data_IF_886611507909
#
_entry.id   IF_886611507909
#
_cell.length_a   1.000
_cell.length_b   1.000
_cell.length_c   1.000
_cell.angle_alpha   90.00
_cell.angle_beta   90.00
_cell.angle_gamma   90.00
#
_symmetry.space_group_name_H-M   'P 1'
#
loop_
_entity.id
_entity.type
_entity.pdbx_description
1 polymer ?
#
# COMPACT_ATOMS: atom_id res chain seq x y z
N UNK A 1 1.64 -3.63 19.75
CA UNK A 1 0.58 -4.98 20.07
C UNK A 1 -0.66 -5.41 19.42
N UNK A 2 -1.07 -3.61 18.72
CA UNK A 2 -2.26 -4.27 17.56
C UNK A 2 -2.05 -4.73 16.03
N UNK A 3 -0.75 -4.29 15.91
CA UNK A 3 -0.77 -4.40 14.28
C UNK A 3 -0.79 -6.29 14.36
N UNK A 4 -0.33 -7.14 15.09
CA UNK A 4 -0.36 -8.49 14.71
C UNK A 4 -1.93 -8.96 15.15
N UNK A 5 -2.71 -8.44 15.76
CA UNK A 5 -4.22 -9.00 16.13
C UNK A 5 -5.57 -8.12 15.44
N UNK A 6 -4.95 -7.47 14.03
CA UNK A 6 -5.83 -7.41 13.41
C UNK A 6 -7.23 -6.23 13.94
N UNK A 7 -6.59 -6.49 14.96
CA UNK A 7 -8.13 -5.41 15.72
C UNK A 7 -7.57 -3.64 16.01
N UNK A 8 -7.63 -3.01 14.75
CA UNK A 8 -7.67 -1.70 14.65
C UNK A 8 -9.00 -0.85 15.11
N UNK A 9 -8.97 -0.34 15.92
CA UNK A 9 -10.41 0.81 16.29
C UNK A 9 -10.33 1.50 15.25
N UNK A 10 -11.38 1.30 14.35
CA UNK A 10 -11.34 2.25 13.50
C UNK A 10 -12.49 2.95 13.70
N UNK A 11 -12.41 4.39 13.60
CA UNK A 11 -13.37 5.62 14.16
C UNK A 11 -14.42 4.43 13.56
N UNK A 12 -15.85 5.07 14.46
CA UNK A 12 -17.13 4.43 14.31
C UNK A 12 -17.73 5.38 13.35
N UNK A 13 -17.26 6.41 12.73
CA UNK A 13 -17.83 7.58 11.77
C UNK A 13 -16.79 7.30 10.87
N UNK A 14 -15.64 6.70 10.52
CA UNK A 14 -15.27 6.29 9.47
C UNK A 14 -15.48 5.00 8.62
N UNK A 15 -16.13 3.97 9.73
CA UNK A 15 -17.02 2.82 9.15
C UNK A 15 -17.92 3.26 8.81
N UNK A 16 -19.31 4.57 8.70
CA UNK A 16 -19.92 4.61 7.97
C UNK A 16 -20.33 4.91 6.42
N UNK A 17 -18.52 5.29 6.21
CA UNK A 17 -18.57 6.08 5.07
C UNK A 17 -17.26 4.72 3.78
N UNK A 18 -17.32 3.53 4.49
CA UNK A 18 -16.81 2.71 3.93
C UNK A 18 -17.79 1.30 3.65
N UNK A 19 -17.52 1.06 2.07
CA UNK A 19 -18.11 0.10 1.34
C UNK A 19 -17.89 -1.19 1.85
N UNK A 20 -19.19 -1.77 2.86
CA UNK A 20 -19.13 -2.97 4.10
C UNK A 20 -19.38 -3.74 2.43
N UNK A 21 -18.44 -4.90 2.41
CA UNK A 21 -18.57 -6.18 1.74
C UNK A 21 -18.12 -7.39 2.74
N UNK A 22 -19.28 -6.93 3.34
CA UNK A 22 -19.24 -8.49 4.93
C UNK A 22 -18.90 -9.86 4.75
N UNK A 23 -19.59 -10.39 3.35
CA UNK A 23 -19.45 -11.16 2.76
C UNK A 23 -17.54 -11.24 2.71
N UNK A 24 -16.83 -10.93 1.93
CA UNK A 24 -15.87 -10.74 1.39
C UNK A 24 -15.03 -10.61 2.34
N UNK A 25 -15.37 -9.75 3.82
CA UNK A 25 -14.77 -9.43 5.13
C UNK A 25 -14.02 -10.94 5.80
N UNK A 26 -15.40 -11.54 5.80
CA UNK A 26 -15.19 -12.31 6.37
C UNK A 26 -14.39 -13.86 5.44
N UNK A 27 -14.34 -14.01 4.27
CA UNK A 27 -13.35 -14.73 3.67
C UNK A 27 -12.13 -14.38 4.06
N UNK A 28 -11.95 -13.39 3.40
CA UNK A 28 -10.52 -11.98 3.69
C UNK A 28 -9.66 -12.65 4.80
N UNK A 29 -10.87 -12.05 6.11
CA UNK A 29 -10.08 -12.88 7.72
C UNK A 29 -10.05 -13.71 8.27
N UNK A 30 -10.44 -14.90 7.19
CA UNK A 30 -10.43 -16.48 7.85
C UNK A 30 -9.29 -16.72 7.69
N UNK A 31 -8.79 -17.44 9.17
CA UNK A 31 -7.92 -18.12 9.11
C UNK A 31 -7.34 -19.24 7.79
N UNK A 32 -8.32 -19.96 7.15
CA UNK A 32 -8.35 -20.64 5.85
C UNK A 32 -7.80 -20.02 5.18
N UNK A 33 -8.60 -18.61 5.30
CA UNK A 33 -7.77 -18.19 3.60
C UNK A 33 -6.32 -18.01 3.76
N UNK A 34 -5.86 -17.32 4.64
CA UNK A 34 -4.68 -17.33 5.00
C UNK A 34 -3.63 -18.74 4.66
N UNK A 35 -4.01 -19.60 5.52
CA UNK A 35 -3.31 -21.25 4.97
C UNK A 35 -3.22 -21.09 3.57
N UNK A 36 -5.00 -21.20 3.15
CA UNK A 36 -5.23 -21.54 1.41
C UNK A 36 -4.03 -20.33 0.61
N UNK A 37 -3.53 -18.97 0.75
CA UNK A 37 -2.77 -17.96 0.23
C UNK A 37 -1.41 -18.85 0.34
N UNK A 38 -0.72 -19.66 1.71
CA UNK A 38 0.56 -19.81 1.48
C UNK A 38 0.70 -21.15 0.78
N UNK A 39 -0.55 -22.12 0.99
CA UNK A 39 -0.48 -23.54 -0.16
C UNK A 39 -0.27 -22.60 -1.45
N UNK A 40 -1.22 -22.05 -1.97
CA UNK A 40 -1.25 -21.26 -3.39
C UNK A 40 0.25 -20.74 -3.47
N UNK A 41 1.10 -20.06 -2.94
CA UNK A 41 2.01 -19.46 -3.22
C UNK A 41 3.37 -20.57 -3.20
N UNK A 42 2.96 -21.54 -1.84
CA UNK A 42 3.85 -22.98 -2.17
C UNK A 42 4.16 -23.41 -3.46
N UNK A 43 2.71 -23.73 -3.97
CA UNK A 43 2.27 -24.94 -5.03
C UNK A 43 2.80 -23.76 -6.57
N UNK A 44 2.74 -22.30 -6.33
CA UNK A 44 3.29 -21.53 -7.13
C UNK A 44 5.06 -21.56 -7.30
N UNK A 45 5.70 -21.46 -6.81
CA UNK A 45 6.80 -21.68 -5.88
C UNK A 45 7.21 -23.31 -6.82
N UNK A 46 6.69 -23.86 -6.24
CA UNK A 46 7.09 -25.92 -7.19
C UNK A 46 6.64 -26.07 -8.14
N UNK A 47 5.77 -25.52 -9.21
CA UNK A 47 5.43 -24.99 -10.37
C UNK A 47 6.21 -24.39 -11.38
N UNK A 48 6.68 -23.44 -10.77
CA UNK A 48 8.06 -22.66 -11.83
C UNK A 48 8.91 -21.96 -10.75
N UNK A 49 9.64 -22.46 -10.10
CA UNK A 49 11.10 -22.50 -9.56
C UNK A 49 11.77 -23.97 -10.16
N UNK A 50 12.64 -23.19 -10.39
CA UNK A 50 13.69 -23.85 -11.54
C UNK A 50 15.24 -24.33 -10.70
N UNK A 51 15.54 -23.46 -9.89
CA UNK A 51 16.44 -23.11 -9.27
C UNK A 51 16.14 -23.20 -7.55
N UNK A 52 17.14 -23.84 -6.73
CA UNK A 52 17.04 -23.82 -5.05
C UNK A 52 16.58 -22.62 -4.30
N UNK A 53 17.77 -21.64 -5.32
CA UNK A 53 17.41 -20.45 -4.35
C UNK A 53 16.54 -19.51 -4.81
N UNK A 54 15.52 -19.82 -5.34
CA UNK A 54 14.24 -19.21 -5.64
C UNK A 54 13.53 -19.09 -4.57
N UNK A 55 13.06 -20.35 -3.97
CA UNK A 55 12.39 -20.89 -2.60
C UNK A 55 12.68 -19.90 -1.48
N UNK A 56 14.11 -19.78 -1.61
CA UNK A 56 14.61 -18.40 -0.76
C UNK A 56 13.54 -17.28 -0.65
N UNK A 57 13.59 -16.81 -1.97
CA UNK A 57 12.44 -15.75 -2.36
C UNK A 57 10.87 -15.68 -1.66
N UNK A 58 10.68 -16.70 -1.77
CA UNK A 58 9.52 -17.11 -0.60
C UNK A 58 9.37 -16.16 0.73
N UNK A 59 9.77 -16.79 1.64
CA UNK A 59 10.06 -16.17 3.43
C UNK A 59 10.57 -14.24 3.18
N UNK A 60 11.25 -13.89 2.21
CA UNK A 60 11.86 -13.03 1.72
C UNK A 60 10.64 -11.79 1.00
N UNK A 61 9.74 -12.04 0.32
CA UNK A 61 8.49 -11.31 -0.02
C UNK A 61 8.08 -11.24 0.41
N UNK A 62 7.32 -12.45 1.68
CA UNK A 62 5.87 -12.36 2.84
C UNK A 62 6.90 -11.06 3.90
N UNK A 63 8.27 -11.11 4.26
CA UNK A 63 8.74 -10.43 5.24
C UNK A 63 8.62 -8.81 4.25
N UNK A 64 9.06 -8.53 3.38
CA UNK A 64 9.41 -7.45 2.68
C UNK A 64 8.27 -6.99 2.62
N UNK A 65 7.04 -7.16 2.58
CA UNK A 65 5.71 -6.92 2.18
C UNK A 65 5.37 -6.48 3.42
N UNK A 66 5.16 -6.85 4.75
CA UNK A 66 4.88 -6.70 6.06
C UNK A 66 5.64 -5.84 6.91
N UNK A 67 7.24 -5.70 6.38
CA UNK A 67 8.00 -4.38 6.45
C UNK A 67 7.69 -3.13 5.79
N UNK A 68 7.02 -2.94 5.04
CA UNK A 68 7.09 -2.21 3.70
C UNK A 68 5.99 -1.62 4.47
N UNK A 69 4.65 -2.06 4.80
CA UNK A 69 3.87 -2.05 5.42
C UNK A 69 3.83 -0.90 6.80
N UNK A 70 4.57 -1.54 8.04
CA UNK A 70 5.02 -1.08 8.97
C UNK A 70 6.27 0.10 8.66
N UNK A 71 6.67 0.09 7.72
CA UNK A 71 7.67 0.86 7.46
C UNK A 71 7.23 2.53 7.17
N UNK A 72 5.99 2.39 6.20
CA UNK A 72 5.04 3.61 5.92
C UNK A 72 4.39 4.08 7.38
N UNK A 73 3.53 3.05 7.74
CA UNK A 73 3.20 3.85 9.34
C UNK A 73 3.71 4.31 9.86
N UNK A 74 4.81 3.97 10.56
CA UNK A 74 5.48 4.32 11.41
C UNK A 74 6.83 5.57 10.84
N UNK A 75 7.71 4.95 10.03
CA UNK A 75 8.58 6.01 9.30
C UNK A 75 7.78 7.18 9.31
N UNK A 76 6.72 7.66 8.56
CA UNK A 76 6.00 8.14 7.42
C UNK A 76 5.27 9.21 8.55
N UNK A 77 5.23 8.74 9.59
CA UNK A 77 4.53 9.42 10.89
C UNK A 77 5.74 9.92 11.98
N UNK A 78 6.68 9.21 11.76
CA UNK A 78 8.24 10.38 12.87
C UNK A 78 9.24 11.25 11.97
N UNK A 79 9.69 9.92 11.06
CA UNK A 79 10.89 11.11 9.76
C UNK A 79 9.95 11.27 8.60
N UNK A 80 10.75 12.81 8.82
CA UNK A 80 10.23 13.55 6.71
C UNK A 80 10.40 14.62 6.97
N UNK A 81 9.57 14.90 5.97
CA UNK A 81 9.43 16.93 5.69
C UNK A 81 7.29 16.69 5.56
N UNK A 82 7.62 18.23 5.55
CA UNK A 82 5.96 18.34 5.82
C UNK A 82 5.26 19.35 4.73
N UNK A 83 4.64 19.18 3.62
CA UNK A 83 4.25 20.00 2.34
C UNK A 83 3.45 20.39 3.26
N UNK A 84 2.20 20.18 3.94
CA UNK A 84 0.99 20.10 4.55
C UNK A 84 0.53 19.94 5.81
N UNK A 85 0.45 21.78 6.52
CA UNK A 85 0.16 21.11 8.38
C UNK A 85 -1.19 20.51 7.78
N UNK A 86 -0.91 19.55 9.01
CA UNK A 86 -2.31 19.42 9.02
C UNK A 86 -2.11 18.83 11.18
N UNK A 87 -3.44 18.49 11.30
CA UNK A 87 -3.29 17.92 13.04
C UNK A 87 -2.93 16.11 13.10
N UNK A 88 -2.79 15.53 12.14
CA UNK A 88 -1.64 14.23 11.70
C UNK A 88 -0.46 14.30 12.13
N UNK A 89 0.09 13.27 12.17
CA UNK A 89 1.82 13.50 12.20
C UNK A 89 2.62 13.14 10.81
N UNK A 90 1.47 12.78 9.94
CA UNK A 90 2.05 12.39 8.26
C UNK A 90 2.64 13.34 7.92
N UNK A 91 4.21 12.42 7.25
CA UNK A 91 5.34 13.24 6.68
C UNK A 91 5.37 12.56 5.31
N UNK A 92 6.77 13.46 4.57
CA UNK A 92 7.04 12.91 3.28
C UNK A 92 8.15 12.31 3.58
N UNK A 93 8.58 11.05 3.21
CA UNK A 93 9.83 10.01 3.81
C UNK A 93 10.88 10.63 3.21
N UNK A 94 10.85 10.15 1.58
CA UNK A 94 11.87 10.77 0.38
C UNK A 94 11.29 11.48 -0.65
N UNK A 95 12.03 12.29 -0.97
CA UNK A 95 11.69 13.01 -2.35
C UNK A 95 11.57 12.30 -3.52
N UNK A 96 11.75 10.81 -3.76
CA UNK A 96 11.75 10.34 -4.72
C UNK A 96 11.36 8.71 -4.10
N UNK A 97 10.40 8.44 -4.70
CA UNK A 97 9.76 7.14 -4.26
C UNK A 97 9.71 6.07 -5.29
N UNK A 98 10.62 5.25 -5.07
CA UNK A 98 10.76 3.71 -5.67
C UNK A 98 10.89 2.65 -5.03
N UNK A 99 10.65 3.09 -3.76
CA UNK A 99 10.37 1.86 -2.73
C UNK A 99 8.78 1.44 -2.29
N UNK A 100 8.74 2.55 -2.20
CA UNK A 100 6.92 2.58 -1.71
C UNK A 100 5.76 2.82 -1.94
N UNK A 101 6.13 2.85 -3.70
CA UNK A 101 5.15 2.74 -4.75
C UNK A 101 3.86 3.84 -4.25
N UNK A 102 4.44 5.14 -4.09
CA UNK A 102 3.98 6.23 -3.93
C UNK A 102 3.56 6.87 -2.45
N UNK A 103 4.02 5.44 -1.92
CA UNK A 103 3.37 5.84 -0.11
C UNK A 103 4.30 6.62 0.23
N UNK A 104 5.29 6.98 0.25
CA UNK A 104 6.51 7.26 0.22
C UNK A 104 6.09 9.02 0.82
N UNK A 105 5.27 9.33 -0.19
CA UNK A 105 4.34 11.49 0.22
C UNK A 105 3.05 11.10 1.21
N UNK A 106 3.49 10.32 2.29
CA UNK A 106 2.54 10.34 3.07
C UNK A 106 1.55 11.41 3.52
N UNK A 107 2.25 12.38 3.64
CA UNK A 107 1.71 13.65 4.27
C UNK A 107 0.52 14.50 3.09
N UNK A 108 1.71 14.00 1.41
CA UNK A 108 0.95 14.73 0.64
C UNK A 108 -0.71 13.96 0.48
N UNK A 109 -0.44 12.62 0.37
CA UNK A 109 -1.47 11.49 0.46
C UNK A 109 -2.78 11.90 1.54
N UNK A 110 -2.13 12.28 2.79
CA UNK A 110 -3.46 12.04 3.79
C UNK A 110 -4.26 13.63 3.28
N UNK A 111 -3.70 14.60 2.94
CA UNK A 111 -4.12 15.74 2.08
C UNK A 111 -4.96 15.60 1.32
N UNK A 112 -4.43 14.94 0.37
CA UNK A 112 -5.91 14.77 -1.19
C UNK A 112 -5.41 13.14 -1.38
N UNK A 113 -6.24 12.28 -0.40
CA UNK A 113 -6.37 10.75 -0.64
C UNK A 113 -7.13 10.05 -1.83
N UNK A 114 -7.44 11.09 -2.40
CA UNK A 114 -8.40 11.03 -3.92
C UNK A 114 -7.56 10.92 -4.62
N UNK A 115 -6.35 11.43 -4.84
CA UNK A 115 -5.07 11.98 -6.19
C UNK A 115 -4.65 11.15 -6.49
N UNK A 116 -4.62 10.97 -7.61
CA UNK A 116 -3.63 9.91 -7.79
C UNK A 116 -1.97 10.07 -8.25
N UNK A 117 -1.75 11.05 -8.32
CA UNK A 117 -0.54 12.02 -8.17
C UNK A 117 -0.35 12.32 -6.73
N UNK A 118 0.75 11.96 -5.50
CA UNK A 118 0.93 12.25 -4.94
C UNK A 118 2.61 12.75 -4.89
N UNK A 119 3.67 13.09 -5.78
CA UNK A 119 3.99 14.35 -5.88
C UNK A 119 3.58 15.64 -6.18
N UNK A 120 3.45 16.48 -5.37
CA UNK A 120 3.22 17.80 -5.30
C UNK A 120 4.02 18.97 -5.48
N UNK A 121 5.33 18.91 -4.92
CA UNK A 121 6.26 19.76 -5.15
C UNK A 121 7.19 19.70 -6.48
N UNK A 122 8.26 20.23 -6.78
CA UNK A 122 8.84 20.27 -7.77
C UNK A 122 10.14 19.25 -8.41
N UNK A 123 10.30 18.70 -6.74
CA UNK A 123 11.94 18.21 -6.32
C UNK A 123 11.13 16.73 -5.91
N UNK A 124 9.44 16.70 -5.87
CA UNK A 124 9.14 15.05 -5.79
C UNK A 124 9.24 14.31 -7.19
N UNK A 125 9.42 13.19 -7.00
CA UNK A 125 9.31 12.52 -8.18
C UNK A 125 8.25 11.22 -8.02
N UNK A 126 7.02 10.71 -8.57
CA UNK A 126 6.22 9.91 -8.37
C UNK A 126 5.94 9.13 -9.90
N UNK A 127 7.24 7.92 -9.78
CA UNK A 127 6.91 7.07 -10.70
C UNK A 127 5.72 6.31 -11.16
N UNK A 128 5.28 5.85 -9.99
CA UNK A 128 4.19 5.34 -9.89
C UNK A 128 3.17 6.35 -11.04
N UNK A 129 2.71 6.91 -10.39
CA UNK A 129 2.27 8.10 -11.11
C UNK A 129 2.05 8.65 -12.70
N UNK A 130 3.66 8.06 -13.51
CA UNK A 130 3.53 8.20 -14.32
C UNK A 130 3.30 6.76 -15.43
N UNK A 131 3.15 5.88 -14.72
CA UNK A 131 2.68 4.39 -15.23
C UNK A 131 1.33 4.19 -15.08
N UNK A 132 0.97 5.02 -14.05
CA UNK A 132 -0.82 5.24 -14.08
C UNK A 132 -1.28 6.03 -15.20
N UNK A 133 -0.67 7.05 -15.54
CA UNK A 133 -0.61 7.75 -17.20
C UNK A 133 -0.62 6.98 -17.88
N UNK A 134 0.03 6.20 -17.98
CA UNK A 134 0.90 5.17 -19.42
C UNK A 134 -0.53 4.56 -19.56
N UNK A 135 -0.88 3.72 -18.61
CA UNK A 135 -2.13 2.47 -18.11
C UNK A 135 -3.29 3.29 -18.47
N UNK A 136 -3.51 4.60 -18.75
CA UNK A 136 -4.52 5.20 -18.67
C UNK A 136 -4.91 5.61 -20.49
N UNK A 137 -3.53 5.73 -20.97
CA UNK A 137 -3.19 6.33 -22.30
C UNK A 137 -3.28 4.94 -23.03
N UNK A 138 -3.42 3.75 -22.51
CA UNK A 138 -3.46 2.40 -23.26
C UNK A 138 -4.80 1.91 -23.18
N UNK A 139 -5.59 2.91 -22.41
CA UNK A 139 -6.81 2.52 -22.17
C UNK A 139 -7.13 1.26 -21.00
N UNK A 140 -6.33 0.77 -20.29
CA UNK A 140 -6.33 -0.77 -19.30
C UNK A 140 -6.88 0.05 -18.22
N UNK A 141 -6.49 1.28 -17.55
CA UNK A 141 -7.65 2.18 -16.84
C UNK A 141 -8.10 2.97 -17.22
N UNK A 142 -9.42 3.29 -16.32
CA UNK A 142 -10.05 4.02 -16.61
C UNK A 142 -9.70 5.40 -15.23
N UNK A 143 -9.40 6.84 -15.02
CA UNK A 143 -9.76 7.28 -13.88
C UNK A 143 -11.38 7.81 -13.46
N UNK A 144 -11.43 7.67 -12.79
CA UNK A 144 -13.15 7.62 -11.91
C UNK A 144 -13.34 9.91 -11.93
N UNK A 145 -12.38 9.95 -11.72
CA UNK A 145 -13.07 11.76 -11.46
C UNK A 145 -11.71 12.51 -11.95
N UNK A 146 -11.83 13.61 -12.74
CA UNK A 146 -11.36 14.49 -13.24
C UNK A 146 -10.63 15.43 -12.26
N UNK A 147 -10.66 15.28 -11.35
CA UNK A 147 -9.52 16.08 -10.18
C UNK A 147 -8.17 15.26 -10.43
N UNK A 148 -7.16 15.38 -11.24
CA UNK A 148 -6.09 15.73 -11.12
C UNK A 148 -5.29 16.78 -10.86
#
# INVERSE_FOLDING_TARGET
>A
HHIFTGKTKVDDKLKKDLPQWTGFEKIAHNWMTRVGWIILYTLFYIAFATTWWQYLLLPFTIILCTLQGTMINWWAHKYGYVNYPMPNTSKNILPVDFLFIGDAYHNNHHKYPGRAKNAHRWFEIDPIYHVTCLLQKVKVIKWKDKSA
#
